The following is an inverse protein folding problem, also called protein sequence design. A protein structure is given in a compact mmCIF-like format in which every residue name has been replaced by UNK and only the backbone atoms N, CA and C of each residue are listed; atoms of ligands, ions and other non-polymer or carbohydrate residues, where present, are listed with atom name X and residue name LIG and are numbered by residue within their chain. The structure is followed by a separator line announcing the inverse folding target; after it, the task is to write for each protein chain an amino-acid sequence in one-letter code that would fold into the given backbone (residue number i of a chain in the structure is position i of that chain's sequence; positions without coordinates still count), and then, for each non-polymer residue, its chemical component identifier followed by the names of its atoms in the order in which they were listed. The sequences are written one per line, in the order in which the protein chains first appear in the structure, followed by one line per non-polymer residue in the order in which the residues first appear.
data_IF_815365470259
#
_entry.id   IF_815365470259
#
_cell.length_a   1.000
_cell.length_b   1.000
_cell.length_c   1.000
_cell.angle_alpha   90.00
_cell.angle_beta   90.00
_cell.angle_gamma   90.00
#
_symmetry.space_group_name_H-M   'P 1'
#
loop_
_entity.id
_entity.type
_entity.pdbx_description
1 polymer ?
#
# COMPACT_ATOMS: atom_id res chain seq x y z
N UNK A 1 46.14 59.32 -35.82
CA UNK A 1 45.24 58.31 -35.88
C UNK A 1 44.84 56.96 -35.08
N UNK A 2 44.33 57.24 -34.22
CA UNK A 2 44.51 56.02 -33.30
C UNK A 2 43.00 55.33 -33.44
N UNK A 3 42.98 53.88 -33.96
CA UNK A 3 41.56 53.09 -34.42
C UNK A 3 41.42 53.03 -32.91
N UNK A 4 40.67 52.71 -32.09
CA UNK A 4 39.87 52.14 -31.43
C UNK A 4 39.51 51.12 -31.80
N UNK A 5 39.60 49.64 -31.24
CA UNK A 5 38.84 48.10 -31.81
C UNK A 5 38.14 47.80 -30.43
N UNK A 6 36.43 48.59 -30.70
CA UNK A 6 36.01 48.19 -29.80
C UNK A 6 35.92 45.94 -29.62
N UNK A 7 35.84 45.55 -28.94
CA UNK A 7 35.87 44.32 -27.89
C UNK A 7 34.01 44.24 -27.72
N UNK A 8 33.06 43.49 -28.48
CA UNK A 8 31.91 43.10 -28.01
C UNK A 8 31.61 42.08 -27.46
N UNK A 9 32.21 41.93 -25.93
CA UNK A 9 31.62 40.51 -25.25
C UNK A 9 30.07 39.96 -25.32
N UNK A 10 30.30 38.90 -26.22
CA UNK A 10 28.81 37.92 -26.06
C UNK A 10 28.67 37.70 -24.95
N UNK A 11 28.17 37.62 -24.41
CA UNK A 11 27.87 36.65 -22.87
C UNK A 11 26.76 35.98 -23.07
N UNK A 12 26.94 34.61 -23.71
CA UNK A 12 25.83 33.45 -23.73
C UNK A 12 25.01 33.29 -22.46
N UNK A 13 24.57 33.42 -22.19
CA UNK A 13 23.78 33.21 -20.90
C UNK A 13 22.46 31.65 -21.23
N UNK A 14 23.53 30.51 -20.58
CA UNK A 14 23.19 28.89 -20.90
C UNK A 14 21.70 28.86 -19.86
N UNK A 15 20.88 29.20 -20.64
CA UNK A 15 19.62 28.77 -19.42
C UNK A 15 19.56 26.89 -19.63
N UNK A 16 20.05 26.99 -18.47
CA UNK A 16 20.28 24.79 -17.73
C UNK A 16 18.57 25.03 -17.94
N UNK A 17 17.78 24.45 -18.90
CA UNK A 17 16.07 23.79 -18.16
C UNK A 17 16.19 22.93 -17.60
N UNK A 18 16.66 23.33 -16.09
CA UNK A 18 16.30 21.82 -15.30
C UNK A 18 14.60 20.97 -15.26
N UNK A 19 14.47 19.97 -16.37
CA UNK A 19 13.34 19.35 -16.56
C UNK A 19 13.17 18.81 -15.00
N UNK A 20 12.10 19.15 -14.35
CA UNK A 20 11.74 18.98 -12.88
C UNK A 20 10.99 17.72 -13.46
N UNK A 21 11.82 16.69 -12.71
CA UNK A 21 11.34 15.16 -13.17
C UNK A 21 9.65 15.02 -12.30
N UNK A 22 8.74 14.87 -12.19
CA UNK A 22 7.75 14.86 -11.50
C UNK A 22 7.59 13.37 -10.56
N UNK A 23 7.72 14.15 -9.13
CA UNK A 23 7.78 13.01 -8.05
C UNK A 23 7.20 12.00 -8.67
N UNK A 24 7.12 10.53 -7.94
CA UNK A 24 6.58 9.64 -8.58
C UNK A 24 5.21 9.75 -7.05
N UNK A 25 4.29 9.09 -7.80
CA UNK A 25 2.90 8.93 -6.85
C UNK A 25 2.74 7.63 -6.26
N UNK A 26 2.64 7.66 -5.05
CA UNK A 26 2.11 5.87 -4.11
C UNK A 26 0.87 6.52 -3.97
N UNK A 27 0.02 5.52 -4.64
CA UNK A 27 -1.43 5.45 -4.10
C UNK A 27 -1.79 4.33 -3.20
N UNK A 28 -2.40 4.29 -1.81
CA UNK A 28 -2.45 3.35 -1.20
C UNK A 28 -3.58 3.04 -0.59
N UNK A 29 -4.43 1.77 -0.92
CA UNK A 29 -5.85 1.71 -0.84
C UNK A 29 -6.10 0.33 0.22
N UNK A 30 -6.66 0.46 1.02
CA UNK A 30 -6.79 -1.18 1.73
C UNK A 30 -7.73 -0.99 3.15
N UNK A 31 -7.87 -1.42 3.90
CA UNK A 31 -8.81 -1.47 5.08
C UNK A 31 -7.96 -0.62 6.41
N UNK A 32 -8.27 -1.06 7.70
CA UNK A 32 -7.38 -0.03 8.50
C UNK A 32 -5.88 0.08 8.75
N UNK A 33 -5.63 -0.95 7.96
CA UNK A 33 -3.83 -0.95 8.24
C UNK A 33 -3.40 0.19 7.20
N UNK A 34 -4.30 0.77 5.99
CA UNK A 34 -3.72 2.19 5.41
C UNK A 34 -4.58 2.72 5.88
N UNK A 35 -5.54 3.13 6.18
CA UNK A 35 -6.38 3.96 7.38
C UNK A 35 -5.62 4.31 8.95
N UNK A 36 -4.79 3.89 9.10
CA UNK A 36 -3.77 3.61 10.31
C UNK A 36 -5.01 3.99 11.38
N UNK A 37 -6.02 2.97 11.77
CA UNK A 37 -6.83 3.10 12.87
C UNK A 37 -6.64 4.10 13.99
N UNK A 38 -7.29 4.81 14.98
CA UNK A 38 -7.35 5.47 15.81
C UNK A 38 -5.98 6.76 15.76
N UNK A 39 -5.31 6.46 15.07
CA UNK A 39 -3.69 7.46 15.04
C UNK A 39 -3.45 8.11 13.73
N UNK A 40 -2.39 8.84 13.70
CA UNK A 40 -2.46 9.86 12.27
C UNK A 40 -1.90 8.89 11.52
N UNK A 41 -2.10 9.11 9.83
CA UNK A 41 -1.67 8.69 9.04
C UNK A 41 0.06 8.80 8.77
N UNK A 42 0.16 9.74 8.97
CA UNK A 42 1.75 10.48 9.32
C UNK A 42 2.29 9.10 9.99
N UNK A 43 1.89 8.25 10.76
CA UNK A 43 2.81 7.47 11.32
C UNK A 43 2.87 5.93 10.88
N UNK A 44 2.13 5.75 9.75
CA UNK A 44 2.47 4.83 8.86
C UNK A 44 3.32 4.32 8.31
N UNK A 45 3.94 3.36 8.43
CA UNK A 45 4.67 2.81 7.58
C UNK A 45 5.17 3.06 5.88
N UNK A 46 4.03 3.17 5.64
CA UNK A 46 3.48 3.40 4.03
C UNK A 46 4.05 4.53 3.78
N UNK A 47 3.07 5.74 4.45
CA UNK A 47 3.49 7.30 4.24
C UNK A 47 5.05 7.83 4.38
N UNK A 48 5.61 6.82 5.26
CA UNK A 48 6.93 7.29 5.81
C UNK A 48 8.17 7.00 5.02
N UNK A 49 7.50 5.50 4.31
CA UNK A 49 8.39 5.08 3.39
C UNK A 49 8.26 6.09 1.67
N UNK A 50 7.18 6.70 1.47
CA UNK A 50 6.55 7.28 0.54
C UNK A 50 7.26 8.97 0.63
N UNK A 51 7.39 9.18 1.94
CA UNK A 51 8.24 10.42 2.25
C UNK A 51 9.70 10.83 2.16
N UNK A 52 10.57 9.27 2.86
CA UNK A 52 11.69 9.07 2.42
C UNK A 52 12.26 8.99 1.04
N UNK A 53 11.52 8.75 0.35
CA UNK A 53 11.86 8.16 -1.38
C UNK A 53 11.49 9.68 -2.17
N UNK A 54 10.72 11.06 -1.34
CA UNK A 54 10.59 12.02 -1.94
C UNK A 54 8.86 11.87 -3.04
N UNK A 55 8.05 10.48 -2.32
CA UNK A 55 6.65 10.48 -3.65
C UNK A 55 6.13 11.10 -2.83
N UNK A 56 4.72 11.91 -3.45
CA UNK A 56 3.54 12.16 -3.41
C UNK A 56 3.25 11.08 -3.07
N UNK A 57 1.99 11.36 -1.67
CA UNK A 57 1.34 10.22 -0.83
C UNK A 57 -0.12 10.42 -1.40
N UNK A 58 -1.21 9.27 -1.52
CA UNK A 58 -2.51 9.31 -2.04
C UNK A 58 -2.93 8.26 -0.50
N UNK A 59 -4.22 8.27 0.14
CA UNK A 59 -4.38 7.57 1.01
C UNK A 59 -5.86 6.95 0.77
N UNK A 60 -6.56 5.51 0.41
CA UNK A 60 -7.78 5.01 0.03
C UNK A 60 -7.90 4.27 1.33
N UNK A 61 -7.50 3.78 2.50
CA UNK A 61 -8.48 3.54 3.56
C UNK A 61 -9.20 3.50 4.25
N UNK A 62 -9.79 2.38 4.59
CA UNK A 62 -10.92 2.98 5.30
C UNK A 62 -11.09 1.43 5.98
N UNK A 63 -11.19 2.02 7.57
CA UNK A 63 -11.38 1.01 8.85
C UNK A 63 -12.51 -0.06 8.90
N UNK A 64 -12.00 -1.16 8.75
CA UNK A 64 -12.83 -2.14 8.55
C UNK A 64 -13.53 -2.95 6.98
N UNK A 65 -12.91 -1.99 6.52
CA UNK A 65 -12.82 -2.23 5.07
C UNK A 65 -12.89 -3.99 4.44
N UNK A 66 -12.79 -4.30 3.43
CA UNK A 66 -12.91 -5.93 3.23
C UNK A 66 -12.43 -5.75 1.58
N UNK A 67 -11.68 -6.93 0.92
CA UNK A 67 -11.33 -6.95 -0.25
C UNK A 67 -13.21 -6.88 -0.97
N UNK A 68 -13.80 -8.48 -0.28
CA UNK A 68 -14.62 -9.02 -1.20
C UNK A 68 -15.84 -8.46 -0.52
N UNK A 69 -16.39 -8.53 0.49
CA UNK A 69 -17.33 -7.88 1.02
C UNK A 69 -17.96 -6.33 1.43
N UNK A 70 -19.33 -6.10 0.98
CA UNK A 70 -19.33 -4.99 1.52
C UNK A 70 -19.90 -4.58 3.28
N UNK A 71 -19.61 -3.70 3.60
CA UNK A 71 -19.97 -3.49 5.18
C UNK A 71 -20.61 -2.05 5.32
N UNK A 72 -21.25 -1.73 3.90
CA UNK A 72 -21.51 -0.16 4.41
C UNK A 72 -22.60 -0.25 5.33
N UNK A 73 -23.52 -0.95 5.36
CA UNK A 73 -24.85 -1.36 6.63
C UNK A 73 -24.13 -1.26 8.26
N UNK A 74 -22.87 -1.49 8.32
CA UNK A 74 -22.02 -1.36 9.44
C UNK A 74 -21.24 -0.26 9.44
N UNK A 75 -21.19 0.46 8.67
CA UNK A 75 -20.67 1.74 8.63
C UNK A 75 -18.92 1.64 8.26
N UNK A 76 -18.76 0.50 7.73
CA UNK A 76 -16.92 0.26 7.19
C UNK A 76 -16.90 0.09 5.43
N UNK A 77 -17.91 0.42 5.06
CA UNK A 77 -18.15 1.17 3.37
C UNK A 77 -18.00 -0.03 2.18
N UNK A 78 -17.81 -0.43 1.20
CA UNK A 78 -18.06 -0.48 0.00
C UNK A 78 -17.12 -1.68 0.09
N UNK A 79 -17.00 -2.55 -0.07
CA UNK A 79 -15.71 -3.94 -0.99
C UNK A 79 -14.73 -2.72 -1.75
N UNK A 80 -13.40 -3.10 -1.05
CA UNK A 80 -11.71 -2.08 -1.78
C UNK A 80 -12.30 -3.25 -3.30
N UNK A 81 -12.82 -3.90 -3.64
CA UNK A 81 -13.06 -4.37 -5.03
C UNK A 81 -13.97 -3.47 -6.04
N UNK A 82 -15.08 -2.57 -5.08
CA UNK A 82 -15.50 -1.72 -5.89
C UNK A 82 -15.30 -0.12 -5.04
N UNK A 83 -14.74 0.14 -4.69
CA UNK A 83 -13.95 1.33 -3.78
C UNK A 83 -12.66 2.06 -4.72
N UNK A 84 -11.90 0.95 -5.69
CA UNK A 84 -10.62 0.58 -6.57
C UNK A 84 -11.55 2.16 -7.24
N UNK A 85 -13.01 1.90 -7.65
CA UNK A 85 -13.11 2.68 -9.02
C UNK A 85 -13.32 4.12 -8.52
N UNK A 86 -13.41 4.47 -7.30
CA UNK A 86 -13.19 5.80 -6.76
C UNK A 86 -12.22 6.48 -6.69
N UNK A 87 -11.09 6.24 -6.78
CA UNK A 87 -9.72 6.63 -6.53
C UNK A 87 -9.67 7.46 -7.79
N UNK A 88 -9.37 8.61 -7.77
CA UNK A 88 -9.21 9.66 -8.86
C UNK A 88 -8.08 10.29 -9.33
N UNK A 89 -6.95 9.94 -8.43
CA UNK A 89 -5.32 10.26 -8.37
C UNK A 89 -4.71 9.38 -9.05
N UNK A 90 -3.93 10.27 -10.07
CA UNK A 90 -2.92 9.13 -10.78
C UNK A 90 -1.72 8.67 -10.12
N UNK A 91 -1.37 7.66 -10.23
CA UNK A 91 -0.34 6.89 -9.17
C UNK A 91 0.93 5.72 -10.48
N UNK A 92 2.00 6.43 -10.07
CA UNK A 92 3.07 5.61 -11.01
C UNK A 92 3.28 3.92 -9.67
N UNK A 93 2.69 4.03 -8.45
CA UNK A 93 2.63 3.16 -7.48
C UNK A 93 1.59 2.80 -6.82
N UNK A 94 0.44 1.61 -7.37
CA UNK A 94 -0.55 0.83 -6.24
C UNK A 94 -0.32 0.65 -5.67
N UNK A 95 -0.50 0.73 -4.39
CA UNK A 95 -0.25 -0.16 -3.14
C UNK A 95 -1.69 -0.96 -2.40
N UNK A 96 -2.05 -2.41 -2.30
CA UNK A 96 -3.11 -2.83 -1.94
C UNK A 96 -3.04 -2.89 -0.34
N UNK A 97 -2.96 -2.89 0.70
CA UNK A 97 -2.47 -3.37 1.98
C UNK A 97 -4.03 -3.99 2.64
N UNK A 98 -4.54 -4.77 2.42
CA UNK A 98 -6.05 -5.85 3.05
C UNK A 98 -5.58 -7.06 3.17
N UNK A 99 -7.02 -7.68 3.66
CA UNK A 99 -7.45 -8.66 4.02
C UNK A 99 -7.46 -9.78 5.36
N UNK A 100 -7.27 -8.67 6.11
CA UNK A 100 -7.75 -8.86 7.49
C UNK A 100 -8.86 -9.51 7.88
N UNK A 101 -9.61 -8.50 7.43
CA UNK A 101 -11.50 -8.12 7.85
C UNK A 101 -11.41 -9.40 6.99
N UNK A 102 -11.48 -10.27 5.58
CA UNK A 102 -11.73 -11.15 4.77
C UNK A 102 -11.01 -12.01 5.25
N UNK A 103 -10.21 -12.49 6.58
CA UNK A 103 -10.30 -13.69 6.82
C UNK A 103 -10.68 -14.05 8.10
N UNK A 104 -11.29 -13.12 8.80
CA UNK A 104 -12.32 -12.77 10.06
C UNK A 104 -13.83 -12.99 9.39
N UNK A 105 -14.06 -13.10 8.13
CA UNK A 105 -15.27 -12.98 7.40
C UNK A 105 -15.41 -14.49 7.04
N UNK A 106 -13.92 -15.14 5.77
CA UNK A 106 -13.96 -16.27 5.55
C UNK A 106 -13.88 -17.15 6.30
N UNK A 107 -13.08 -17.32 7.67
CA UNK A 107 -12.63 -18.33 8.04
C UNK A 107 -11.91 -19.35 7.29
N UNK A 108 -12.82 -20.88 7.42
CA UNK A 108 -11.93 -22.02 6.45
C UNK A 108 -13.42 -22.34 5.33
N UNK A 109 -14.16 -21.00 5.42
CA UNK A 109 -15.24 -21.65 4.16
C UNK A 109 -14.86 -21.62 3.17
N UNK A 110 -15.42 -22.43 2.24
CA UNK A 110 -14.90 -22.72 1.30
C UNK A 110 -15.67 -22.09 -0.03
N UNK A 111 -16.69 -21.46 0.32
CA UNK A 111 -17.74 -20.35 -1.03
C UNK A 111 -16.56 -19.51 -0.49
N UNK A 112 -16.98 -18.86 0.50
CA UNK A 112 -16.31 -17.43 1.38
C UNK A 112 -15.09 -17.31 0.71
N UNK A 113 -13.96 -18.16 0.68
CA UNK A 113 -12.30 -18.31 0.17
C UNK A 113 -12.91 -17.97 -0.97
N UNK A 114 -13.42 -18.64 -2.38
CA UNK A 114 -14.01 -18.66 -3.32
C UNK A 114 -14.38 -17.10 -3.63
N UNK A 115 -15.47 -16.38 -3.23
CA UNK A 115 -15.70 -15.31 -3.54
C UNK A 115 -14.64 -14.45 -3.03
N UNK A 116 -13.82 -14.47 -2.48
CA UNK A 116 -12.00 -13.58 -2.10
C UNK A 116 -11.66 -13.91 -3.17
N UNK A 117 -11.10 -14.81 -4.41
CA UNK A 117 -10.97 -14.93 -5.31
C UNK A 117 -11.14 -14.79 -6.24
N UNK A 118 -12.67 -14.76 -6.53
CA UNK A 118 -13.15 -13.97 -7.43
C UNK A 118 -13.15 -12.43 -7.45
N UNK A 119 -13.37 -12.01 -6.15
CA UNK A 119 -13.21 -10.56 -5.90
C UNK A 119 -12.15 -9.82 -6.14
N UNK A 120 -10.83 -10.94 -5.76
CA UNK A 120 -9.59 -10.58 -6.04
C UNK A 120 -9.35 -10.29 -7.20
N UNK A 121 -9.43 -11.59 -8.47
CA UNK A 121 -9.34 -11.33 -9.81
C UNK A 121 -9.82 -9.98 -10.13
N UNK A 122 -11.12 -9.67 -9.92
CA UNK A 122 -11.64 -8.54 -10.65
C UNK A 122 -11.31 -7.24 -9.95
N UNK A 123 -10.29 -7.26 -8.88
CA UNK A 123 -9.66 -5.90 -8.38
C UNK A 123 -8.47 -5.87 -8.90
N UNK A 124 -7.74 -6.64 -9.13
CA UNK A 124 -6.60 -7.08 -10.39
C UNK A 124 -6.67 -6.66 -11.00
N UNK A 125 -7.93 -6.89 -11.97
CA UNK A 125 -8.26 -6.49 -13.38
C UNK A 125 -8.51 -4.75 -13.68
N UNK A 126 -9.57 -3.94 -12.41
CA UNK A 126 -9.97 -2.89 -12.23
C UNK A 126 -8.54 -2.40 -11.84
N UNK A 127 -7.75 -2.43 -11.21
CA UNK A 127 -6.32 -1.87 -11.08
C UNK A 127 -5.74 -1.68 -12.60
N UNK A 128 -5.11 -2.78 -12.97
CA UNK A 128 -4.35 -2.70 -13.53
C UNK A 128 -5.42 -2.24 -15.08
N UNK A 129 -6.08 -2.08 -15.58
CA UNK A 129 -7.48 -1.18 -16.47
C UNK A 129 -7.04 0.32 -16.44
N UNK A 130 -7.13 0.59 -14.85
CA UNK A 130 -7.07 2.27 -14.62
C UNK A 130 -6.39 2.63 -14.58
N UNK A 131 -4.98 2.03 -13.89
CA UNK A 131 -3.56 2.59 -14.25
C UNK A 131 -2.23 1.36 -14.65
N UNK A 132 -2.95 1.45 -16.15
CA UNK A 132 -2.14 0.87 -17.07
C UNK A 132 -0.49 0.88 -17.02
N UNK A 133 -0.02 1.24 -16.39
CA UNK A 133 1.23 2.03 -16.46
C UNK A 133 1.48 2.03 -15.26
N UNK A 134 0.86 2.24 -13.81
CA UNK A 134 1.47 1.87 -12.80
C UNK A 134 1.77 0.81 -12.45
N UNK A 135 2.89 0.38 -11.12
CA UNK A 135 3.64 -1.13 -10.41
C UNK A 135 2.02 -1.20 -10.19
N UNK A 136 1.72 -2.04 -9.55
CA UNK A 136 1.22 -2.53 -8.42
C UNK A 136 1.89 -3.70 -7.51
N UNK A 137 1.47 -3.32 -6.57
CA UNK A 137 2.37 -4.32 -5.28
C UNK A 137 0.58 -4.30 -4.46
N UNK A 138 0.88 -6.04 -3.38
CA UNK A 138 -0.49 -6.15 -2.87
C UNK A 138 0.65 -6.68 -1.19
N UNK A 139 -0.06 -6.01 -0.02
CA UNK A 139 0.81 -6.85 1.17
C UNK A 139 -0.41 -6.94 1.46
N UNK A 140 -0.09 -8.90 1.72
CA UNK A 140 -1.07 -9.57 2.93
C UNK A 140 -1.39 -9.16 4.14
N UNK A 141 -2.62 -9.60 4.59
CA UNK A 141 -2.85 -9.48 6.15
C UNK A 141 -1.57 -10.00 7.34
N UNK A 142 -0.97 -9.72 8.53
CA UNK A 142 -0.13 -10.32 9.49
C UNK A 142 -0.97 -11.75 9.56
N UNK A 143 -0.02 -12.57 9.71
CA UNK A 143 -0.43 -13.83 10.24
C UNK A 143 -0.92 -14.58 11.73
N UNK A 144 -2.08 -14.12 11.74
CA UNK A 144 -2.80 -14.45 12.92
C UNK A 144 -3.17 -15.81 13.12
N UNK A 145 -2.90 -16.43 13.98
CA UNK A 145 -3.26 -17.75 14.02
C UNK A 145 -4.86 -18.49 14.73
N UNK A 146 -5.85 -17.93 13.82
CA UNK A 146 -7.10 -18.22 13.46
C UNK A 146 -7.27 -18.58 12.27
N UNK A 147 -8.70 -19.39 12.30
CA UNK A 147 -9.06 -19.61 10.95
C UNK A 147 -9.12 -18.68 10.15
N UNK A 148 -8.76 -19.09 8.80
CA UNK A 148 -9.00 -18.01 7.78
C UNK A 148 -7.61 -17.36 7.26
N UNK A 149 -7.23 -16.78 8.05
CA UNK A 149 -5.57 -16.01 7.76
C UNK A 149 -5.15 -17.23 6.41
N UNK A 150 -4.18 -18.16 7.23
CA UNK A 150 -3.50 -18.95 6.15
C UNK A 150 -4.63 -19.07 4.68
N UNK A 151 -5.51 -19.24 4.38
CA UNK A 151 -6.12 -19.51 3.56
C UNK A 151 -6.22 -18.35 2.65
N UNK A 152 -6.34 -17.07 3.04
CA UNK A 152 -6.97 -15.52 2.36
C UNK A 152 -5.27 -15.83 2.10
N UNK A 153 -3.77 -15.36 3.24
CA UNK A 153 -2.88 -15.31 2.35
C UNK A 153 -2.37 -16.14 0.91
N UNK A 154 -2.76 -17.48 1.24
CA UNK A 154 -2.43 -18.61 0.21
C UNK A 154 -3.58 -17.69 -1.00
N UNK A 155 -4.80 -16.96 -0.86
CA UNK A 155 -5.68 -16.90 -1.89
C UNK A 155 -4.49 -16.10 -2.39
N UNK A 156 -4.75 -15.05 -2.01
CA UNK A 156 -4.07 -13.52 -2.07
C UNK A 156 -2.49 -14.02 -3.71
N UNK A 157 -1.52 -14.78 -2.70
CA UNK A 157 -0.38 -15.07 -3.61
C UNK A 157 -1.24 -16.11 -4.66
N UNK A 158 -1.88 -16.78 -4.77
CA UNK A 158 -2.38 -17.46 -6.20
C UNK A 158 -3.14 -16.43 -7.03
N UNK A 159 -3.98 -15.77 -6.16
CA UNK A 159 -4.65 -14.73 -7.68
C UNK A 159 -3.38 -13.65 -8.56
N UNK A 160 -2.61 -12.97 -7.16
CA UNK A 160 -1.79 -11.82 -7.28
C UNK A 160 -0.55 -12.63 -8.20
N UNK A 161 -0.35 -14.08 -8.50
CA UNK A 161 0.73 -14.52 -9.73
C UNK A 161 0.10 -14.37 -10.64
N UNK A 162 -1.21 -14.94 -11.03
CA UNK A 162 -2.19 -14.76 -11.82
C UNK A 162 -1.17 -13.26 -12.61
N UNK A 163 -2.07 -12.66 -12.20
CA UNK A 163 -1.99 -11.16 -12.54
C UNK A 163 -0.15 -10.65 -12.73
N UNK A 164 0.20 -11.20 -12.37
CA UNK A 164 2.15 -11.12 -12.06
C UNK A 164 2.17 -9.78 -11.30
N UNK A 165 1.75 -9.72 -10.11
CA UNK A 165 1.63 -8.64 -9.07
C UNK A 165 2.36 -8.91 -7.92
N UNK A 166 3.56 -8.25 -7.29
CA UNK A 166 4.60 -8.66 -6.56
C UNK A 166 3.50 -8.76 -5.18
N UNK A 167 4.00 -9.96 -4.08
CA UNK A 167 3.12 -9.72 -2.75
C UNK A 167 4.22 -9.56 -1.94
N UNK A 168 4.21 -8.74 -1.11
CA UNK A 168 4.61 -8.65 0.09
C UNK A 168 4.30 -9.44 1.29
N UNK A 169 5.21 -10.29 1.49
CA UNK A 169 4.40 -11.68 2.69
C UNK A 169 4.74 -11.37 3.77
N UNK A 170 3.63 -11.08 4.81
CA UNK A 170 3.61 -10.71 6.17
C UNK A 170 4.45 -11.32 6.94
N UNK A 171 4.19 -12.96 6.46
CA UNK A 171 5.07 -14.15 7.21
C UNK A 171 6.35 -13.83 7.39
N UNK A 172 6.88 -12.94 6.73
CA UNK A 172 8.38 -12.60 6.59
C UNK A 172 9.10 -11.40 6.53
N UNK A 173 8.13 -10.70 7.69
CA UNK A 173 8.13 -9.51 8.91
C UNK A 173 8.90 -9.32 9.59
N UNK A 174 9.27 -8.47 10.04
CA UNK A 174 9.80 -8.31 11.65
C UNK A 174 8.88 -8.50 12.61
N UNK A 175 7.29 -8.26 11.89
CA UNK A 175 6.43 -8.08 13.24
C UNK A 175 5.63 -9.75 13.57
N UNK A 176 5.81 -9.74 14.84
CA UNK A 176 5.11 -11.17 15.86
C UNK A 176 3.83 -11.03 16.15
N UNK A 177 3.12 -10.90 15.48
CA UNK A 177 1.70 -10.84 15.84
C UNK A 177 1.21 -11.80 16.73
N UNK A 178 1.99 -12.83 17.35
CA UNK A 178 1.61 -13.75 18.11
C UNK A 178 1.88 -13.45 19.85
N UNK A 179 3.14 -13.07 19.54
CA UNK A 179 4.11 -12.66 20.87
C UNK A 179 3.20 -11.42 21.36
N UNK A 180 2.99 -11.63 22.80
CA UNK A 180 2.31 -11.00 23.57
C UNK A 180 3.05 -9.74 24.05
N UNK A 181 4.37 -10.13 24.19
CA UNK A 181 5.59 -9.09 24.77
C UNK A 181 5.43 -7.98 23.49
N UNK A 182 5.54 -8.73 22.10
CA UNK A 182 5.55 -8.33 21.22
C UNK A 182 4.82 -6.80 20.97
N UNK A 183 3.18 -7.38 21.22
CA UNK A 183 1.93 -6.72 20.97
C UNK A 183 2.26 -5.88 22.05
N UNK A 184 2.57 -5.78 23.29
CA UNK A 184 2.53 -4.83 24.24
C UNK A 184 3.47 -3.56 23.94
N UNK A 185 4.70 -3.92 23.30
CA UNK A 185 5.47 -2.76 22.76
C UNK A 185 4.71 -2.36 20.88
N UNK A 186 4.67 -2.98 20.23
CA UNK A 186 4.54 -2.78 19.10
C UNK A 186 2.66 -2.58 18.57
N UNK A 187 2.16 -2.88 19.43
CA UNK A 187 0.74 -2.38 18.80
C UNK A 187 0.16 -1.63 19.33
N UNK A 188 -1.44 -1.28 19.10
CA UNK A 188 -2.06 0.16 19.67
C UNK A 188 -2.60 -0.52 21.25
N UNK A 189 -2.77 -2.34 21.07
CA UNK A 189 -3.03 -2.60 22.42
C UNK A 189 -2.70 -4.33 22.68
N UNK A 190 -2.36 -4.94 23.72
CA UNK A 190 -2.06 -6.37 24.03
C UNK A 190 -2.82 -7.15 23.26
N UNK A 191 -4.08 -7.07 23.19
CA UNK A 191 -4.95 -7.87 22.64
C UNK A 191 -5.62 -7.45 20.80
N UNK A 192 -4.84 -6.25 20.68
CA UNK A 192 -4.72 -5.90 19.06
C UNK A 192 -3.69 -6.90 18.31
N UNK A 193 -4.28 -7.30 17.53
CA UNK A 193 -3.41 -8.57 16.67
C UNK A 193 -3.72 -7.85 15.38
N UNK A 194 -4.06 -6.53 14.93
CA UNK A 194 -3.94 -5.85 13.71
C UNK A 194 -3.43 -4.91 13.44
N UNK A 195 -3.80 -3.72 14.57
CA UNK A 195 -3.13 -2.40 14.21
C UNK A 195 -1.54 -1.91 15.33
N UNK A 196 -0.52 -1.71 14.09
CA UNK A 196 0.52 -1.22 14.84
C UNK A 196 0.57 -0.18 15.84
N UNK A 197 1.34 0.35 16.36
CA UNK A 197 1.58 1.58 17.00
C UNK A 197 2.70 2.26 16.58
N UNK A 198 2.92 3.44 16.77
CA UNK A 198 4.26 4.39 16.54
C UNK A 198 5.35 3.73 16.14
N UNK A 199 6.03 3.27 17.03
CA UNK A 199 7.22 2.22 17.37
C UNK A 199 6.64 0.81 16.28
N UNK A 200 5.63 0.16 15.78
CA UNK A 200 5.51 -1.05 14.55
C UNK A 200 5.84 -0.46 13.97
N UNK A 201 5.18 0.81 13.05
CA UNK A 201 5.55 1.65 12.04
C UNK A 201 6.91 1.55 11.59
N UNK A 202 7.23 2.27 12.50
CA UNK A 202 8.97 2.38 12.62
C UNK A 202 9.84 1.00 12.38
N UNK A 203 9.44 -0.20 13.13
CA UNK A 203 10.31 -1.38 13.22
C UNK A 203 9.82 -1.92 11.61
N UNK A 204 8.23 -1.63 11.05
CA UNK A 204 8.29 -2.22 9.72
C UNK A 204 8.51 -1.52 8.54
N UNK A 205 8.67 -0.33 8.67
CA UNK A 205 9.70 0.47 7.56
C UNK A 205 10.65 0.20 6.80
N UNK A 206 12.05 -0.33 7.12
CA UNK A 206 12.86 -0.46 6.58
C UNK A 206 12.22 -2.03 5.42
N UNK A 207 11.32 -3.03 5.97
CA UNK A 207 10.80 -3.78 5.33
C UNK A 207 10.29 -3.74 4.20
N UNK A 208 8.68 -2.78 4.44
CA UNK A 208 8.15 -2.16 3.37
C UNK A 208 8.61 -1.09 2.39
N UNK A 209 9.62 -0.70 2.66
CA UNK A 209 10.45 0.43 2.38
C UNK A 209 11.36 -0.17 1.18
N UNK A 210 12.20 -1.35 1.26
CA UNK A 210 12.36 -2.19 0.46
C UNK A 210 11.58 -2.81 -0.78
N UNK A 211 10.51 -2.99 -0.29
CA UNK A 211 9.63 -3.63 -1.21
C UNK A 211 9.25 -2.86 -2.19
N UNK A 212 8.81 -1.42 -1.84
CA UNK A 212 8.36 -0.33 -2.62
C UNK A 212 9.35 -0.25 -3.50
N UNK A 213 10.95 0.40 -2.96
CA UNK A 213 11.91 0.45 -3.92
C UNK A 213 11.82 -0.26 -5.02
N UNK A 214 11.70 -1.63 -4.88
CA UNK A 214 11.69 -2.85 -5.86
C UNK A 214 10.34 -2.48 -6.84
N UNK A 215 9.39 -2.18 -6.44
CA UNK A 215 8.33 -2.50 -7.36
C UNK A 215 8.27 -0.66 -8.28
N UNK A 216 9.16 0.12 -7.67
CA UNK A 216 9.46 1.41 -8.46
C UNK A 216 10.69 1.55 -9.52
N UNK A 217 11.40 0.25 -9.51
CA UNK A 217 11.58 0.34 -10.56
C UNK A 217 11.79 -0.85 -11.95
#
# INVERSE_FOLDING_TARGET
MNRFRTFLLLSVLSFAFHTAVAQPTLVVIGDSYVANHRRPQSESWHYLAAQRQGWNYRNYGRNGGSIAWDRSNRGFGRAIVNRCLEMTDPADIVLVIAGHNDAEMARDNRDSLKMLADSLDLLCRRLRDKYPKAAIGFVTPWHVNRPGFEPVIKTIHRVCRRWRIPVLDTRKSPVRVEDEAFRRQYFQAPDDHAHLNAQGHLLALPWGEAFLKKLAK
#
